data_IF_445135408056
#
_entry.id   IF_445135408056
#
_cell.length_a   1.000
_cell.length_b   1.000
_cell.length_c   1.000
_cell.angle_alpha   90.00
_cell.angle_beta   90.00
_cell.angle_gamma   90.00
#
_symmetry.space_group_name_H-M   'P 1'
#
loop_
_entity.id
_entity.type
_entity.pdbx_description
1 polymer ?
#
# COMPACT_ATOMS: atom_id res chain seq x y z
N UNK A 1 -37.72 21.81 21.44
CA UNK A 1 -38.72 21.81 21.12
C UNK A 1 -39.08 21.53 19.51
N UNK A 2 -39.58 20.77 18.44
CA UNK A 2 -39.40 20.93 17.09
C UNK A 2 -40.07 19.46 17.00
N UNK A 3 -41.25 19.18 16.25
CA UNK A 3 -42.58 17.90 16.72
C UNK A 3 -41.73 17.33 15.15
N UNK A 4 -41.93 16.23 15.37
CA UNK A 4 -41.73 15.08 13.91
C UNK A 4 -42.70 14.86 13.49
N UNK A 5 -43.07 15.06 12.33
CA UNK A 5 -44.53 14.51 11.42
C UNK A 5 -44.31 13.21 10.78
N UNK A 6 -44.82 11.92 11.22
CA UNK A 6 -45.07 10.69 10.72
C UNK A 6 -45.75 11.21 9.19
N UNK A 7 -45.05 10.64 7.93
CA UNK A 7 -45.69 9.93 7.13
C UNK A 7 -46.27 8.45 7.30
N UNK A 8 -46.83 8.41 7.26
CA UNK A 8 -48.00 6.62 6.71
C UNK A 8 -47.73 6.59 4.97
N UNK A 9 -46.70 5.57 5.02
CA UNK A 9 -47.27 5.00 3.32
C UNK A 9 -47.88 3.53 3.82
N UNK A 10 -48.83 3.41 3.24
CA UNK A 10 -50.02 2.07 3.31
C UNK A 10 -49.61 1.19 2.08
N UNK A 11 -49.12 -0.15 2.09
CA UNK A 11 -49.33 -0.93 0.99
C UNK A 11 -50.17 -2.37 1.45
N UNK A 12 -50.54 -2.51 0.94
CA UNK A 12 -51.48 -3.48 0.51
C UNK A 12 -51.66 -5.07 1.16
N UNK A 13 -52.84 -5.38 1.62
CA UNK A 13 -53.11 -6.34 2.02
C UNK A 13 -53.54 -7.02 0.89
N UNK A 14 -52.93 -8.40 0.55
CA UNK A 14 -53.83 -9.19 -0.47
C UNK A 14 -54.24 -10.60 0.64
N UNK A 15 -55.22 -10.30 0.95
CA UNK A 15 -56.68 -11.68 1.47
C UNK A 15 -56.67 -12.44 -0.02
N UNK A 16 -56.03 -14.07 -0.24
CA UNK A 16 -56.55 -14.60 -0.54
C UNK A 16 -58.39 -15.27 0.18
N UNK A 17 -59.34 -15.18 -0.03
CA UNK A 17 -60.30 -15.80 0.22
C UNK A 17 -60.45 -17.33 -0.63
N UNK A 18 -60.51 -18.33 0.11
CA UNK A 18 -61.07 -19.58 -0.71
C UNK A 18 -62.07 -20.08 0.45
N UNK A 19 -63.38 -19.83 -0.43
CA UNK A 19 -64.67 -19.85 0.17
C UNK A 19 -64.93 -21.56 0.43
N UNK A 20 -65.65 -22.47 1.26
CA UNK A 20 -66.28 -23.24 2.00
C UNK A 20 -66.46 -24.48 0.56
N UNK A 21 -66.31 -25.68 0.72
CA UNK A 21 -66.79 -27.03 0.06
C UNK A 21 -67.00 -27.97 1.51
N UNK A 22 -67.97 -27.93 1.97
CA UNK A 22 -67.94 -29.48 2.75
C UNK A 22 -68.29 -30.85 1.54
N UNK A 23 -67.58 -31.75 1.47
CA UNK A 23 -67.99 -33.11 1.10
C UNK A 23 -66.91 -33.95 1.62
N UNK A 24 -67.84 -34.90 2.21
CA UNK A 24 -67.83 -36.37 3.08
C UNK A 24 -66.67 -37.50 2.13
N UNK A 25 -65.62 -38.22 3.09
CA UNK A 25 -65.00 -39.02 3.08
C UNK A 25 -63.32 -38.92 2.00
N UNK A 26 -62.30 -39.60 3.22
CA UNK A 26 -61.37 -40.13 2.57
C UNK A 26 -60.03 -39.48 2.73
N UNK A 27 -59.45 -39.88 3.57
CA UNK A 27 -58.03 -40.17 3.79
C UNK A 27 -56.96 -39.03 3.51
N UNK A 28 -56.43 -37.97 4.10
CA UNK A 28 -54.71 -38.56 4.34
C UNK A 28 -54.26 -37.16 5.51
N UNK A 29 -53.77 -37.33 6.38
CA UNK A 29 -53.19 -36.52 7.60
C UNK A 29 -52.29 -35.55 6.84
N UNK A 30 -51.92 -34.21 6.47
CA UNK A 30 -50.95 -33.36 6.54
C UNK A 30 -50.75 -31.98 6.15
N UNK A 31 -51.11 -31.05 7.33
CA UNK A 31 -50.61 -29.46 7.05
C UNK A 31 -50.64 -28.97 8.68
N UNK A 32 -49.58 -29.39 9.67
CA UNK A 32 -49.68 -28.45 10.73
C UNK A 32 -47.86 -28.33 10.55
N UNK A 33 -46.85 -28.65 10.11
CA UNK A 33 -45.58 -28.88 9.90
C UNK A 33 -45.24 -27.63 9.09
N UNK A 34 -46.00 -27.10 8.26
CA UNK A 34 -45.57 -26.18 7.03
C UNK A 34 -45.09 -24.24 7.08
N UNK A 35 -46.21 -24.13 8.30
CA UNK A 35 -46.27 -22.73 8.72
C UNK A 35 -45.14 -22.85 10.18
N UNK A 36 -44.48 -23.30 10.71
CA UNK A 36 -43.92 -23.17 11.64
C UNK A 36 -42.67 -23.09 11.56
N UNK A 37 -42.09 -23.93 10.12
CA UNK A 37 -40.94 -24.47 9.40
C UNK A 37 -40.75 -22.86 8.98
N UNK A 38 -41.74 -22.13 8.26
CA UNK A 38 -41.30 -20.87 8.09
C UNK A 38 -41.04 -19.56 9.00
N UNK A 39 -41.57 -19.72 9.82
CA UNK A 39 -42.00 -18.81 10.64
C UNK A 39 -40.30 -18.97 11.51
N UNK A 40 -39.95 -19.91 12.14
CA UNK A 40 -38.75 -19.95 12.22
C UNK A 40 -37.36 -19.73 11.40
N UNK A 41 -37.71 -19.61 10.30
CA UNK A 41 -37.13 -19.41 9.24
C UNK A 41 -36.85 -17.90 9.06
N UNK A 42 -38.11 -17.17 9.25
CA UNK A 42 -38.13 -15.77 9.44
C UNK A 42 -37.62 -15.30 10.22
N UNK A 43 -37.60 -15.56 11.69
CA UNK A 43 -37.19 -15.22 12.99
C UNK A 43 -35.15 -15.26 12.64
N UNK A 44 -35.05 -16.53 11.83
CA UNK A 44 -33.40 -16.69 11.92
C UNK A 44 -33.01 -15.14 10.91
N UNK A 45 -33.79 -15.17 10.06
CA UNK A 45 -33.16 -14.09 8.95
C UNK A 45 -33.11 -12.62 9.36
N UNK A 46 -34.21 -12.88 10.55
CA UNK A 46 -33.78 -10.90 11.68
C UNK A 46 -32.79 -10.73 11.99
N UNK A 47 -32.52 -12.07 13.34
CA UNK A 47 -31.09 -11.99 13.70
C UNK A 47 -29.90 -11.97 12.49
N UNK A 48 -30.27 -12.49 11.26
CA UNK A 48 -29.01 -12.14 10.50
C UNK A 48 -28.71 -11.12 9.98
N UNK A 49 -30.06 -10.57 9.48
CA UNK A 49 -30.02 -9.02 9.39
C UNK A 49 -29.48 -7.72 10.00
N UNK A 50 -29.97 -8.34 11.18
CA UNK A 50 -29.09 -7.51 12.31
C UNK A 50 -27.50 -7.47 13.05
N UNK A 51 -27.13 -8.95 13.17
CA UNK A 51 -26.46 -8.91 12.72
C UNK A 51 -25.24 -8.16 11.57
N UNK A 52 -25.68 -8.66 10.43
CA UNK A 52 -24.83 -7.48 8.99
C UNK A 52 -24.89 -5.97 9.36
N UNK A 53 -25.93 -5.59 9.74
CA UNK A 53 -25.87 -3.81 10.32
C UNK A 53 -25.14 -3.82 11.34
N UNK A 54 -25.06 -4.54 12.25
CA UNK A 54 -23.42 -4.30 13.18
C UNK A 54 -22.64 -4.52 12.78
N UNK A 55 -22.63 -4.86 11.39
CA UNK A 55 -20.54 -5.53 10.82
C UNK A 55 -20.45 -6.85 11.49
N UNK A 56 -21.17 -7.42 12.09
CA UNK A 56 -21.32 -8.60 12.51
C UNK A 56 -20.96 -9.96 11.98
N UNK A 57 -20.28 -9.74 10.47
CA UNK A 57 -20.64 -10.89 9.24
C UNK A 57 -20.05 -12.50 9.52
N UNK A 58 -19.27 -12.44 10.93
CA UNK A 58 -18.70 -14.06 10.76
C UNK A 58 -19.92 -14.60 11.64
N UNK A 59 -20.63 -14.08 12.57
CA UNK A 59 -21.44 -14.13 13.37
C UNK A 59 -22.91 -14.33 12.45
N UNK A 60 -23.04 -13.47 11.46
CA UNK A 60 -24.48 -13.80 10.66
C UNK A 60 -23.83 -15.17 9.91
N UNK A 61 -22.85 -15.10 9.23
CA UNK A 61 -22.66 -16.33 8.27
C UNK A 61 -22.83 -17.99 9.71
N UNK A 62 -22.31 -18.21 10.64
CA UNK A 62 -22.62 -18.79 11.39
C UNK A 62 -24.26 -19.09 11.40
N UNK A 63 -24.75 -18.09 11.86
CA UNK A 63 -26.63 -18.48 11.68
C UNK A 63 -26.78 -18.67 10.51
N UNK A 64 -26.45 -18.57 9.59
CA UNK A 64 -26.61 -18.27 8.05
C UNK A 64 -26.04 -20.70 7.62
N UNK A 65 -25.32 -20.59 8.31
CA UNK A 65 -24.85 -22.12 8.19
C UNK A 65 -25.66 -22.89 8.82
N UNK A 66 -26.32 -22.84 9.88
CA UNK A 66 -27.52 -23.50 11.12
C UNK A 66 -28.17 -23.03 10.26
N UNK A 67 -28.88 -22.85 9.76
CA UNK A 67 -30.38 -22.53 9.17
C UNK A 67 -30.20 -23.26 8.07
N UNK A 68 -29.10 -23.35 7.38
CA UNK A 68 -28.81 -24.21 6.23
C UNK A 68 -28.72 -25.51 6.58
N UNK A 69 -27.90 -26.03 7.58
CA UNK A 69 -28.63 -27.16 8.20
C UNK A 69 -29.72 -27.47 8.63
N UNK A 70 -30.95 -26.96 9.12
CA UNK A 70 -32.17 -27.17 9.20
C UNK A 70 -33.25 -26.92 7.78
N UNK A 71 -32.66 -26.26 6.91
CA UNK A 71 -33.12 -26.01 5.42
C UNK A 71 -32.60 -26.30 4.27
N UNK A 72 -31.43 -27.48 4.10
CA UNK A 72 -30.48 -27.30 2.84
C UNK A 72 -31.24 -26.72 1.34
N UNK A 73 -32.37 -26.34 1.58
CA UNK A 73 -32.80 -26.32 0.10
C UNK A 73 -33.01 -25.00 0.16
N UNK A 74 -33.33 -24.50 0.79
CA UNK A 74 -33.42 -22.84 1.19
C UNK A 74 -32.60 -21.87 -0.01
N UNK A 75 -33.29 -21.44 -0.72
CA UNK A 75 -32.69 -20.49 -2.18
C UNK A 75 -32.37 -19.34 -1.13
N UNK A 76 -33.36 -18.82 -0.54
CA UNK A 76 -32.86 -17.18 -0.30
C UNK A 76 -31.79 -17.45 1.13
N UNK A 77 -31.39 -18.43 1.66
CA UNK A 77 -30.75 -18.85 3.02
C UNK A 77 -29.14 -18.70 2.24
N UNK A 78 -29.12 -19.88 1.11
CA UNK A 78 -28.09 -20.26 -0.28
C UNK A 78 -27.49 -18.79 -0.29
N UNK A 79 -28.32 -17.92 -1.47
CA UNK A 79 -28.13 -16.63 -1.70
C UNK A 79 -27.59 -15.75 -0.68
N UNK A 80 -28.14 -15.35 0.59
CA UNK A 80 -27.60 -14.72 1.87
C UNK A 80 -26.31 -14.80 2.31
N UNK A 81 -26.29 -16.38 2.28
CA UNK A 81 -24.62 -17.15 2.49
C UNK A 81 -23.55 -16.46 1.92
N UNK A 82 -23.88 -16.36 0.22
CA UNK A 82 -23.44 -16.43 -1.24
C UNK A 82 -22.79 -14.61 -1.23
N UNK A 83 -24.14 -14.04 -0.83
CA UNK A 83 -23.60 -12.41 -0.49
C UNK A 83 -22.65 -12.63 0.60
N UNK A 84 -23.24 -12.64 2.12
CA UNK A 84 -21.58 -12.80 2.98
C UNK A 84 -20.72 -13.07 2.38
N UNK A 85 -20.39 -14.06 1.59
CA UNK A 85 -19.23 -14.89 1.75
C UNK A 85 -18.47 -13.69 0.95
N UNK A 86 -18.61 -13.42 -0.45
CA UNK A 86 -18.69 -12.71 -1.65
C UNK A 86 -17.92 -11.14 -0.93
N UNK A 87 -18.52 -10.56 -0.12
CA UNK A 87 -18.90 -8.89 0.77
C UNK A 87 -17.63 -9.19 1.59
N UNK A 88 -17.57 -10.18 2.21
CA UNK A 88 -16.28 -10.40 3.32
C UNK A 88 -14.79 -10.47 2.05
N UNK A 89 -14.98 -10.89 1.28
CA UNK A 89 -13.53 -10.71 0.34
C UNK A 89 -14.01 -9.69 -0.32
N UNK A 90 -14.77 -8.90 -0.19
CA UNK A 90 -14.54 -7.83 -1.04
C UNK A 90 -13.85 -6.64 -0.21
N UNK A 91 -14.44 -6.76 1.15
CA UNK A 91 -13.69 -6.14 2.06
C UNK A 91 -12.85 -6.35 2.44
N UNK A 92 -11.85 -7.69 2.82
CA UNK A 92 -10.63 -7.91 2.84
C UNK A 92 -9.71 -7.23 1.16
N UNK A 93 -10.37 -7.81 0.19
CA UNK A 93 -9.41 -7.18 -0.73
C UNK A 93 -9.27 -5.45 -0.81
N UNK A 94 -10.32 -5.01 -0.10
CA UNK A 94 -10.03 -3.44 0.20
C UNK A 94 -9.38 -2.99 0.86
N UNK A 95 -9.04 -3.91 2.24
CA UNK A 95 -8.30 -3.71 3.36
C UNK A 95 -7.03 -3.93 2.57
N UNK A 96 -6.42 -4.66 1.75
CA UNK A 96 -5.22 -4.99 1.12
C UNK A 96 -4.96 -3.70 -0.12
N UNK A 97 -5.59 -2.97 -0.35
CA UNK A 97 -5.24 -2.25 -1.43
C UNK A 97 -5.35 -2.85 -3.04
N UNK A 98 -6.38 -3.69 -2.97
CA UNK A 98 -6.38 -4.65 -4.20
C UNK A 98 -7.71 -4.27 -4.54
N UNK A 99 -7.84 -2.95 -4.89
CA UNK A 99 -9.71 -2.49 -4.87
C UNK A 99 -9.93 -3.16 -6.89
N UNK A 100 -9.26 -3.27 -7.59
CA UNK A 100 -10.02 -4.35 -8.25
C UNK A 100 -10.57 -5.30 -8.11
N UNK A 101 -10.06 -6.53 -7.12
CA UNK A 101 -10.53 -7.49 -6.97
C UNK A 101 -11.81 -7.30 -5.42
N UNK A 102 -11.57 -6.34 -4.73
CA UNK A 102 -12.43 -5.54 -3.91
C UNK A 102 -14.27 -4.86 -5.11
N UNK A 103 -13.75 -4.39 -5.94
CA UNK A 103 -14.64 -3.88 -6.66
C UNK A 103 -15.95 -4.91 -7.68
N UNK A 104 -14.62 -5.96 -8.14
CA UNK A 104 -15.32 -7.41 -8.42
C UNK A 104 -16.07 -8.33 -7.62
N UNK A 105 -15.70 -8.56 -6.42
CA UNK A 105 -16.29 -9.27 -5.52
C UNK A 105 -17.66 -7.90 -4.93
N UNK A 106 -17.82 -7.42 -4.77
CA UNK A 106 -18.93 -6.12 -4.51
C UNK A 106 -19.91 -6.42 -5.50
N UNK A 107 -19.10 -6.09 -6.98
CA UNK A 107 -20.45 -6.22 -7.55
C UNK A 107 -21.01 -7.62 -7.89
N UNK A 108 -20.34 -8.24 -7.67
CA UNK A 108 -20.76 -10.25 -6.98
C UNK A 108 -21.89 -10.41 -6.37
N UNK A 109 -21.79 -9.63 -5.11
CA UNK A 109 -22.99 -9.19 -4.12
C UNK A 109 -24.36 -9.07 -4.70
N UNK A 110 -24.45 -8.25 -5.84
CA UNK A 110 -25.26 -7.48 -6.19
C UNK A 110 -25.87 -7.84 -7.19
N UNK A 111 -25.00 -9.01 -7.76
CA UNK A 111 -25.86 -9.87 -8.89
C UNK A 111 -26.35 -11.63 -8.47
N UNK A 112 -26.48 -11.76 -6.96
CA UNK A 112 -26.67 -12.39 -6.69
C UNK A 112 -28.22 -12.66 -6.36
N UNK A 113 -29.21 -13.47 -7.09
CA UNK A 113 -30.55 -13.29 -7.38
C UNK A 113 -31.58 -13.51 -5.80
N UNK A 114 -32.59 -12.87 -5.55
CA UNK A 114 -33.56 -13.81 -4.44
C UNK A 114 -32.45 -13.22 -2.75
N UNK A 115 -31.41 -12.54 -2.57
CA UNK A 115 -30.48 -12.27 -1.56
C UNK A 115 -31.17 -10.90 -0.58
N UNK A 116 -30.07 -10.98 -0.04
CA UNK A 116 -30.72 -9.71 0.82
C UNK A 116 -30.66 -8.55 0.71
N UNK A 117 -31.76 -7.31 0.27
CA UNK A 117 -31.04 -6.11 0.05
C UNK A 117 -30.44 -5.21 0.69
N UNK A 118 -30.42 -5.49 1.61
CA UNK A 118 -29.44 -5.06 3.16
C UNK A 118 -27.80 -5.11 2.35
N UNK A 119 -27.49 -6.13 2.04
CA UNK A 119 -26.19 -6.40 1.19
C UNK A 119 -25.48 -5.82 -0.12
N UNK A 120 -26.46 -6.09 -0.95
CA UNK A 120 -26.65 -5.11 -2.09
C UNK A 120 -26.68 -3.21 -1.66
N UNK A 121 -26.77 -3.05 -1.05
CA UNK A 121 -26.60 -1.17 -0.42
C UNK A 121 -25.03 -1.33 0.35
N UNK A 122 -25.12 -2.51 1.25
CA UNK A 122 -23.61 -2.08 1.51
C UNK A 122 -22.28 -2.41 0.80
N UNK A 123 -22.72 -3.30 -0.34
CA UNK A 123 -22.12 -3.92 -1.61
C UNK A 123 -21.63 -2.20 -2.39
N UNK A 124 -22.54 -1.91 -2.57
CA UNK A 124 -22.85 -0.12 -3.59
C UNK A 124 -22.05 0.53 -2.94
N UNK A 125 -22.05 0.78 -2.08
CA UNK A 125 -21.21 1.43 -0.99
C UNK A 125 -19.81 1.37 -1.01
N UNK A 126 -19.03 -0.11 -0.70
CA UNK A 126 -18.30 -0.33 -1.03
C UNK A 126 -17.74 -0.73 -2.58
N UNK A 127 -18.51 -0.41 -3.27
CA UNK A 127 -17.82 -0.67 -4.77
C UNK A 127 -17.67 0.54 -5.05
N UNK A 128 -18.50 1.90 -4.52
CA UNK A 128 -17.71 3.38 -4.38
C UNK A 128 -17.17 3.64 -4.16
N UNK A 129 -16.51 3.34 -3.00
CA UNK A 129 -15.13 3.51 -2.20
C UNK A 129 -13.84 2.67 -3.37
N UNK A 130 -14.13 1.54 -4.01
CA UNK A 130 -13.39 0.81 -4.10
C UNK A 130 -12.98 1.45 -5.68
N UNK A 131 -14.10 1.73 -6.44
CA UNK A 131 -14.00 3.10 -7.68
C UNK A 131 -13.04 3.87 -7.29
N UNK A 132 -13.52 4.82 -6.37
CA UNK A 132 -12.68 6.36 -5.89
C UNK A 132 -11.31 6.17 -6.12
N UNK A 133 -10.97 4.91 -4.67
CA UNK A 133 -9.57 4.67 -4.22
C UNK A 133 -9.10 4.22 -6.01
N UNK A 134 -9.36 3.24 -6.57
CA UNK A 134 -9.05 2.80 -8.25
C UNK A 134 -8.79 3.94 -8.83
N UNK A 135 -9.87 4.95 -9.38
CA UNK A 135 -9.64 6.02 -9.77
C UNK A 135 -8.24 7.29 -9.44
N UNK A 136 -8.13 7.48 -7.73
CA UNK A 136 -7.68 8.08 -6.93
C UNK A 136 -5.98 7.21 -7.96
N UNK A 137 -5.82 6.11 -7.44
CA UNK A 137 -4.51 4.82 -8.21
C UNK A 137 -4.31 4.93 -9.56
N UNK A 138 -5.20 5.44 -10.19
CA UNK A 138 -5.27 5.69 -11.64
C UNK A 138 -5.15 7.20 -12.03
N UNK A 139 -5.30 8.04 -11.43
CA UNK A 139 -4.64 9.32 -11.59
C UNK A 139 -3.31 9.77 -11.07
N UNK A 140 -2.66 8.90 -9.69
CA UNK A 140 -1.51 8.87 -9.22
C UNK A 140 -0.82 7.98 -10.55
N UNK A 141 -1.34 7.10 -10.97
CA UNK A 141 -0.72 6.26 -12.52
C UNK A 141 -1.01 6.76 -13.72
N UNK A 142 -1.42 8.01 -13.88
CA UNK A 142 -1.72 8.76 -15.20
C UNK A 142 -1.12 10.13 -15.27
N UNK A 143 -0.28 10.66 -13.59
CA UNK A 143 0.07 11.52 -13.57
C UNK A 143 2.07 10.67 -14.05
N UNK A 144 2.19 9.36 -13.75
CA UNK A 144 3.29 8.56 -14.27
C UNK A 144 3.05 8.18 -15.85
N UNK A 145 1.98 8.68 -16.01
CA UNK A 145 1.90 7.99 -17.55
C UNK A 145 1.79 9.00 -18.66
N UNK A 146 1.87 10.75 -18.36
CA UNK A 146 1.76 11.58 -18.81
C UNK A 146 3.33 11.59 -19.14
N UNK A 147 4.28 11.22 -17.95
CA UNK A 147 5.66 11.36 -17.63
C UNK A 147 6.49 9.75 -18.23
N UNK A 148 5.27 9.00 -18.99
CA UNK A 148 6.05 7.61 -19.93
C UNK A 148 5.30 8.06 -21.32
N UNK A 149 4.74 9.09 -21.64
CA UNK A 149 4.20 9.27 -22.87
C UNK A 149 5.12 10.72 -23.89
N UNK A 150 5.95 11.46 -23.23
CA UNK A 150 6.77 12.12 -23.52
C UNK A 150 8.19 11.25 -23.56
N UNK A 151 8.33 10.33 -22.59
CA UNK A 151 9.45 9.26 -22.91
C UNK A 151 9.44 8.71 -24.29
N UNK A 152 8.57 8.35 -25.17
CA UNK A 152 8.36 7.34 -26.01
C UNK A 152 9.11 8.45 -27.41
N UNK A 153 8.94 9.91 -27.78
CA UNK A 153 9.56 11.09 -28.57
C UNK A 153 10.49 11.17 -28.23
N UNK A 154 11.18 11.67 -27.02
CA UNK A 154 12.53 12.13 -26.70
C UNK A 154 13.60 10.75 -26.51
N UNK A 155 12.94 9.23 -26.94
CA UNK A 155 14.10 8.13 -26.66
C UNK A 155 14.84 8.03 -27.99
N UNK A 156 15.06 9.04 -28.89
CA UNK A 156 16.18 9.28 -29.66
C UNK A 156 17.18 9.86 -29.56
N UNK A 157 16.74 11.29 -28.76
CA UNK A 157 17.75 12.93 -28.09
C UNK A 157 18.23 12.67 -27.00
N UNK A 158 17.52 11.74 -26.27
CA UNK A 158 18.01 11.42 -24.88
C UNK A 158 19.31 10.46 -23.95
N UNK A 159 20.02 9.89 -24.86
CA UNK A 159 21.00 9.33 -24.72
C UNK A 159 22.58 10.16 -24.28
N UNK A 160 22.10 11.10 -24.12
CA UNK A 160 23.21 12.17 -23.67
C UNK A 160 23.08 12.79 -22.27
N UNK A 161 21.66 12.02 -21.08
CA UNK A 161 21.69 12.35 -19.78
C UNK A 161 22.25 11.66 -18.59
N UNK A 162 22.36 10.69 -19.19
CA UNK A 162 23.39 9.48 -17.76
C UNK A 162 24.23 9.76 -17.37
N UNK A 163 25.11 11.09 -17.46
CA UNK A 163 25.55 11.91 -16.96
C UNK A 163 25.66 12.24 -15.69
N UNK A 164 26.15 12.52 -14.44
CA UNK A 164 26.43 13.41 -13.71
C UNK A 164 26.52 14.55 -14.08
N UNK A 165 26.13 15.80 -13.70
CA UNK A 165 26.71 17.26 -14.02
C UNK A 165 26.19 17.85 -13.31
N UNK A 166 26.30 19.15 -13.72
CA UNK A 166 26.52 20.40 -12.57
C UNK A 166 25.22 20.70 -11.90
N UNK A 167 23.89 20.18 -12.73
CA UNK A 167 22.53 20.72 -12.24
C UNK A 167 22.51 19.46 -11.23
N UNK A 168 22.81 18.35 -11.49
CA UNK A 168 22.62 17.20 -10.52
C UNK A 168 23.26 17.54 -9.40
N UNK A 169 24.82 18.46 -9.27
CA UNK A 169 25.77 18.74 -8.13
C UNK A 169 25.02 19.39 -7.45
N UNK A 170 24.04 20.86 -8.10
CA UNK A 170 23.22 21.93 -7.64
C UNK A 170 22.27 21.10 -6.61
N UNK A 171 21.44 20.26 -7.15
CA UNK A 171 20.28 20.00 -6.73
C UNK A 171 20.86 18.68 -5.46
N UNK A 172 21.67 18.07 -5.67
CA UNK A 172 22.26 17.22 -4.55
C UNK A 172 22.40 18.22 -2.92
N UNK A 173 23.23 19.52 -3.32
CA UNK A 173 23.71 20.63 -2.31
C UNK A 173 22.51 20.99 -1.44
N UNK A 174 20.93 21.04 -2.52
CA UNK A 174 20.20 21.67 -2.08
C UNK A 174 19.40 20.56 -0.85
N UNK A 175 19.60 19.50 -1.52
CA UNK A 175 18.88 17.86 -1.01
C UNK A 175 19.54 17.76 0.33
N UNK A 176 20.73 17.86 0.17
CA UNK A 176 21.45 17.90 1.74
C UNK A 176 21.37 19.37 2.72
N UNK A 177 21.12 20.81 2.33
CA UNK A 177 21.00 21.45 3.17
C UNK A 177 19.42 21.08 3.96
N UNK A 178 18.45 20.76 3.01
CA UNK A 178 17.40 20.36 3.61
C UNK A 178 16.96 19.63 4.64
N UNK A 179 17.68 18.51 4.08
CA UNK A 179 18.04 17.22 4.97
C UNK A 179 18.49 17.38 6.67
N UNK A 180 19.48 17.99 6.44
CA UNK A 180 20.46 18.53 7.73
C UNK A 180 20.06 19.31 8.68
N UNK A 181 19.31 20.50 8.01
CA UNK A 181 18.18 20.84 8.90
C UNK A 181 17.06 20.40 9.32
N UNK A 182 16.33 18.98 8.39
CA UNK A 182 15.36 18.58 8.68
C UNK A 182 15.70 17.85 10.20
N UNK A 183 17.01 17.14 10.62
CA UNK A 183 17.44 16.42 11.36
C UNK A 183 18.04 17.45 12.42
N UNK A 184 17.85 18.81 12.83
CA UNK A 184 18.64 19.85 13.29
C UNK A 184 20.23 19.44 13.30
N UNK A 185 20.86 18.52 12.24
CA UNK A 185 22.19 18.78 11.91
C UNK A 185 22.88 19.66 11.49
N UNK A 186 24.36 19.75 11.05
CA UNK A 186 24.58 20.98 9.79
C UNK A 186 25.78 20.01 9.86
N UNK A 187 25.50 19.04 8.21
CA UNK A 187 26.64 18.88 7.20
C UNK A 187 27.08 19.70 6.40
N UNK A 188 28.30 19.92 5.86
CA UNK A 188 29.36 20.80 5.19
C UNK A 188 29.57 19.93 4.56
N UNK A 189 29.48 20.38 2.76
CA UNK A 189 30.61 19.73 1.65
C UNK A 189 31.52 19.33 1.85
N UNK A 190 32.56 18.77 1.71
CA UNK A 190 33.71 18.62 1.76
C UNK A 190 34.22 18.32 -0.03
N UNK A 191 35.15 19.17 -0.27
CA UNK A 191 36.15 18.89 -1.14
C UNK A 191 36.64 17.74 -1.69
N UNK A 192 36.44 16.93 -2.48
CA UNK A 192 37.37 15.84 -3.01
C UNK A 192 38.65 15.53 -2.77
N UNK A 193 39.45 16.32 -2.27
CA UNK A 193 40.76 16.54 -2.02
C UNK A 193 41.29 17.52 -0.73
N UNK A 194 40.16 17.71 -0.06
CA UNK A 194 40.42 17.88 1.17
C UNK A 194 40.45 17.01 2.43
N UNK A 195 41.06 17.09 3.21
CA UNK A 195 41.07 15.80 4.58
C UNK A 195 39.66 15.74 5.16
N UNK A 196 39.48 14.82 5.41
CA UNK A 196 38.17 14.14 6.07
C UNK A 196 38.96 13.69 6.93
N UNK A 197 38.29 14.28 8.18
CA UNK A 197 39.03 13.82 9.63
C UNK A 197 38.37 12.23 10.22
N UNK A 198 36.97 12.19 10.29
CA UNK A 198 36.65 10.49 10.34
C UNK A 198 36.90 9.40 9.65
N UNK A 199 37.40 10.26 7.90
CA UNK A 199 37.89 9.10 7.29
C UNK A 199 39.30 8.40 7.39
N UNK A 200 40.16 9.49 7.55
CA UNK A 200 41.65 9.26 7.86
C UNK A 200 41.74 10.24 6.43
N UNK A 201 41.12 10.56 5.67
CA UNK A 201 42.00 10.84 4.34
C UNK A 201 41.35 11.88 3.81
N UNK A 202 41.50 11.97 2.16
CA UNK A 202 40.82 12.41 1.12
C UNK A 202 39.67 11.90 0.55
N UNK A 203 39.16 12.03 -0.01
CA UNK A 203 37.74 11.09 -1.09
C UNK A 203 38.99 10.74 -2.50
N UNK A 204 39.63 11.65 -2.88
CA UNK A 204 40.54 11.35 -3.30
C UNK A 204 41.56 10.45 -3.60
N UNK A 205 42.09 10.12 -2.56
CA UNK A 205 42.72 8.82 -1.91
C UNK A 205 42.60 7.30 -2.26
N UNK A 206 41.26 7.35 -2.72
CA UNK A 206 40.16 5.98 -3.15
C UNK A 206 40.46 5.86 -4.19
N UNK A 207 40.26 6.84 -5.53
CA UNK A 207 40.79 6.83 -6.47
C UNK A 207 42.71 6.42 -7.07
N UNK A 208 43.33 7.15 -6.09
CA UNK A 208 44.73 6.95 -6.12
C UNK A 208 45.08 5.87 -5.57
N UNK A 209 44.73 4.98 -4.57
CA UNK A 209 44.82 3.91 -4.12
C UNK A 209 45.88 4.04 -3.12
N UNK A 210 45.84 5.11 -2.21
CA UNK A 210 46.93 5.91 -1.24
C UNK A 210 45.86 4.92 -0.29
N UNK A 211 44.41 5.38 -0.07
CA UNK A 211 43.52 4.18 0.53
C UNK A 211 42.39 3.44 0.41
N UNK A 212 42.10 2.78 1.17
CA UNK A 212 40.79 1.82 0.42
C UNK A 212 39.54 2.03 1.17
N UNK A 213 38.36 2.18 0.45
CA UNK A 213 36.84 2.47 0.54
C UNK A 213 36.72 0.76 0.82
N UNK A 214 35.85 0.82 1.87
CA UNK A 214 35.09 -0.53 2.39
C UNK A 214 34.10 -0.39 2.63
N UNK A 215 33.07 -1.37 1.79
CA UNK A 215 31.39 -0.82 1.73
C UNK A 215 30.95 -2.27 2.56
N UNK A 216 30.30 -2.12 3.47
CA UNK A 216 29.75 -3.45 4.28
C UNK A 216 31.31 -4.50 4.78
N UNK A 217 32.24 -3.82 5.01
CA UNK A 217 33.66 -4.59 4.80
C UNK A 217 34.01 -5.09 3.92
N UNK A 218 33.60 -4.80 2.63
CA UNK A 218 33.96 -5.19 1.58
C UNK A 218 34.94 -3.97 0.90
N UNK A 219 36.38 -4.39 0.14
CA UNK A 219 37.26 -3.01 -0.24
C UNK A 219 36.16 -2.79 -1.82
N UNK A 220 36.11 -1.82 -2.16
CA UNK A 220 35.37 -1.32 -3.57
C UNK A 220 36.33 -0.59 -4.13
N UNK A 221 35.90 -0.68 -5.88
CA UNK A 221 36.67 0.32 -6.79
C UNK A 221 36.04 2.22 -6.49
N UNK A 222 36.68 2.47 -6.62
CA UNK A 222 35.95 4.40 -6.53
C UNK A 222 36.46 4.70 -7.72
N UNK A 223 35.17 5.36 -8.21
CA UNK A 223 35.70 7.15 -9.51
C UNK A 223 34.95 8.24 -8.72
N UNK A 224 35.89 9.11 -9.51
CA UNK A 224 35.44 10.67 -9.15
C UNK A 224 34.60 11.55 -10.17
N UNK A 225 34.04 12.42 -9.94
CA UNK A 225 33.76 13.50 -10.79
C UNK A 225 32.28 12.97 -11.79
N UNK A 226 32.52 12.89 -13.47
CA UNK A 226 31.45 12.48 -14.44
C UNK A 226 31.45 11.57 -15.42
N UNK A 227 32.47 10.44 -14.74
CA UNK A 227 33.15 9.03 -15.53
C UNK A 227 31.63 8.17 -15.34
N UNK A 228 31.62 7.56 -16.51
CA UNK A 228 30.89 6.16 -16.37
C UNK A 228 30.95 5.26 -15.02
N UNK A 229 29.59 5.81 -14.61
CA UNK A 229 29.70 4.39 -13.71
C UNK A 229 29.59 3.16 -14.00
N UNK A 230 30.48 2.24 -14.33
CA UNK A 230 30.92 0.67 -14.55
C UNK A 230 30.53 0.00 -12.70
N UNK A 231 31.13 -1.05 -12.63
CA UNK A 231 30.70 -1.71 -11.20
C UNK A 231 31.60 -0.92 -10.13
N UNK A 232 32.15 0.34 -10.43
CA UNK A 232 32.79 1.28 -9.20
C UNK A 232 31.80 2.26 -8.46
N UNK A 233 31.95 2.30 -7.45
CA UNK A 233 31.05 3.43 -6.83
C UNK A 233 31.58 5.03 -7.31
N UNK A 234 30.95 5.64 -8.45
CA UNK A 234 31.50 6.34 -8.71
C UNK A 234 30.69 7.47 -7.48
N UNK A 235 31.92 8.64 -6.79
CA UNK A 235 31.64 9.00 -5.86
C UNK A 235 31.25 10.99 -6.62
N UNK A 236 30.15 11.28 -5.93
CA UNK A 236 29.54 12.84 -6.79
C UNK A 236 29.31 13.88 -5.77
N UNK A 237 29.43 13.17 -4.31
CA UNK A 237 29.39 14.47 -3.75
C UNK A 237 30.04 13.91 -2.00
N UNK A 238 30.73 14.62 -1.41
CA UNK A 238 31.09 14.15 0.25
C UNK A 238 30.50 15.47 1.05
N UNK A 239 29.74 15.38 1.69
CA UNK A 239 29.53 15.72 3.68
C UNK A 239 29.72 15.36 5.04
N UNK A 240 30.61 16.35 5.70
CA UNK A 240 30.67 15.86 6.72
C UNK A 240 30.17 16.76 7.47
N UNK A 241 29.94 16.57 8.96
CA UNK A 241 29.56 17.00 10.15
C UNK A 241 29.34 15.90 11.18
N UNK A 242 28.35 16.27 12.05
CA UNK A 242 28.34 15.96 13.76
C UNK A 242 26.88 15.43 13.83
N UNK A 243 26.79 14.56 14.39
CA UNK A 243 25.48 14.11 14.70
C UNK A 243 24.78 14.69 16.07
N UNK A 244 23.59 14.77 16.35
CA UNK A 244 23.04 15.48 17.54
C UNK A 244 23.64 14.82 19.20
N UNK A 245 24.36 14.10 18.78
CA UNK A 245 25.30 12.89 20.22
C UNK A 245 26.15 13.27 20.20
N UNK A 246 27.19 14.36 19.18
CA UNK A 246 28.66 14.65 19.13
C UNK A 246 29.44 13.69 17.78
N UNK A 247 28.80 12.84 16.95
CA UNK A 247 29.36 11.76 16.65
C UNK A 247 29.63 12.52 15.47
N UNK A 248 31.18 12.31 15.20
CA UNK A 248 31.70 13.01 13.61
C UNK A 248 30.81 12.14 12.57
N UNK A 249 30.38 12.51 11.39
CA UNK A 249 29.73 11.79 10.62
C UNK A 249 30.25 12.32 9.14
N UNK A 250 30.47 11.26 7.95
CA UNK A 250 30.69 11.65 6.81
C UNK A 250 29.58 10.16 6.05
N UNK A 251 29.08 11.32 4.61
CA UNK A 251 27.93 11.01 3.77
C UNK A 251 28.93 10.80 2.84
N UNK A 252 28.86 9.65 2.00
CA UNK A 252 29.28 9.82 0.32
C UNK A 252 28.22 9.33 -0.24
N UNK A 253 27.83 10.62 -1.39
CA UNK A 253 27.03 9.73 -2.38
C UNK A 253 27.12 9.73 -3.96
N UNK A 254 26.99 8.39 -4.16
CA UNK A 254 27.72 7.48 -4.86
C UNK A 254 26.81 6.80 -6.36
N UNK A 255 26.93 6.83 -7.14
CA UNK A 255 26.20 6.11 -8.22
C UNK A 255 27.03 5.21 -8.83
N UNK A 256 26.28 3.92 -8.13
CA UNK A 256 26.55 2.39 -8.47
C UNK A 256 25.79 1.51 -9.49
N UNK A 257 26.22 0.68 -10.24
CA UNK A 257 25.25 0.25 -11.28
C UNK A 257 23.99 1.12 -11.67
N UNK A 258 24.05 2.24 -12.02
CA UNK A 258 23.41 3.06 -12.78
C UNK A 258 22.28 3.67 -11.34
N UNK A 259 22.53 3.55 -10.26
CA UNK A 259 21.93 3.71 -9.09
C UNK A 259 22.69 4.46 -7.76
N UNK A 260 21.51 5.76 -7.22
CA UNK A 260 22.14 6.72 -6.54
C UNK A 260 22.23 6.04 -5.23
N UNK A 261 23.28 5.61 -4.41
CA UNK A 261 23.60 4.82 -3.46
C UNK A 261 23.94 6.03 -2.13
N UNK A 262 23.78 6.02 -1.13
CA UNK A 262 24.25 6.84 -0.30
C UNK A 262 24.85 5.98 1.15
N UNK A 263 26.24 6.45 1.17
CA UNK A 263 27.21 5.48 1.81
C UNK A 263 27.25 6.65 3.41
N UNK A 264 27.69 6.08 4.47
CA UNK A 264 27.80 6.64 5.95
C UNK A 264 29.09 5.99 6.57
N UNK A 265 29.49 6.47 6.99
CA UNK A 265 30.79 6.39 8.44
C UNK A 265 31.00 7.34 9.45
N UNK A 266 31.00 6.93 10.31
CA UNK A 266 30.79 7.63 11.87
C UNK A 266 31.81 7.01 12.74
N UNK A 267 32.42 8.10 13.98
CA UNK A 267 33.58 7.57 14.44
C UNK A 267 33.78 6.12 15.34
N UNK A 268 32.66 5.84 15.41
CA UNK A 268 32.32 4.25 15.90
C UNK A 268 33.03 3.53 15.22
N UNK A 269 33.22 3.57 14.05
CA UNK A 269 34.02 2.61 13.21
C UNK A 269 35.60 2.83 12.45
N UNK A 270 36.18 3.55 13.64
CA UNK A 270 37.77 3.58 13.37
C UNK A 270 38.07 2.08 14.20
N UNK A 271 38.91 1.90 13.30
CA UNK A 271 40.24 0.91 13.90
C UNK A 271 41.13 1.15 13.69
N UNK A 272 42.33 1.15 14.82
CA UNK A 272 43.56 1.14 15.22
C UNK A 272 44.91 0.42 13.61
N UNK A 273 44.12 1.17 12.83
CA UNK A 273 45.40 0.09 11.54
C UNK A 273 46.22 1.27 10.85
N UNK A 274 47.68 1.00 10.52
CA UNK A 274 48.43 1.69 10.24
C UNK A 274 48.42 1.84 8.82
N UNK A 275 47.34 1.89 7.94
CA UNK A 275 46.45 1.72 7.33
C UNK A 275 45.37 2.69 6.82
N UNK A 276 45.29 3.83 5.89
CA UNK A 276 44.33 4.71 5.79
C UNK A 276 43.00 3.85 5.42
N UNK A 277 42.56 3.06 5.70
CA UNK A 277 41.19 2.59 5.86
C UNK A 277 40.25 3.20 6.03
N UNK A 278 38.82 3.44 5.22
CA UNK A 278 37.73 3.83 5.84
C UNK A 278 36.73 3.05 5.42
N UNK A 279 35.88 2.64 6.71
CA UNK A 279 34.35 1.60 5.98
C UNK A 279 33.77 3.25 6.39
N UNK A 280 32.52 2.53 5.16
CA UNK A 280 31.21 2.82 5.27
C UNK A 280 30.33 1.41 5.02
N UNK A 281 28.44 2.33 5.58
CA UNK A 281 28.08 1.65 5.13
C UNK A 281 26.91 1.97 4.68
N UNK A 282 25.68 1.27 3.69
CA UNK A 282 24.60 1.84 3.24
C UNK A 282 23.79 2.80 4.41
N UNK A 283 23.62 4.22 4.38
CA UNK A 283 23.02 4.88 5.34
C UNK A 283 21.42 4.04 5.35
N UNK A 284 21.25 3.74 7.03
CA UNK A 284 19.87 3.38 7.43
C UNK A 284 18.47 4.82 7.32
N UNK A 285 18.59 5.92 6.84
CA UNK A 285 18.19 6.74 6.49
C UNK A 285 17.63 6.86 5.27
N UNK A 286 15.99 6.33 5.23
CA UNK A 286 15.26 6.07 4.06
C UNK A 286 14.92 7.30 3.73
N UNK A 287 15.16 8.23 3.63
CA UNK A 287 14.68 9.59 3.41
C UNK A 287 15.55 9.83 2.56
N UNK A 288 16.72 10.23 3.24
CA UNK A 288 17.78 10.22 2.40
C UNK A 288 18.54 9.55 1.33
N UNK A 289 18.30 8.67 1.79
CA UNK A 289 18.90 7.38 0.11
C UNK A 289 17.35 7.65 -0.70
N UNK A 290 16.61 7.96 -0.47
CA UNK A 290 15.67 7.61 -1.84
C UNK A 290 15.62 8.56 -2.43
N UNK A 291 15.56 9.99 -2.13
CA UNK A 291 15.67 11.77 -2.50
C UNK A 291 16.73 11.54 -3.46
N UNK A 292 18.00 10.82 -3.11
CA UNK A 292 18.98 10.94 -3.66
C UNK A 292 19.16 9.93 -5.17
N UNK A 293 17.98 8.32 -4.94
CA UNK A 293 17.99 7.84 -6.36
C UNK A 293 17.28 8.36 -6.85
N UNK A 294 16.29 9.17 -6.55
CA UNK A 294 15.53 9.79 -7.57
C UNK A 294 16.25 11.19 -8.18
N UNK A 295 17.51 11.74 -7.65
CA UNK A 295 18.40 12.51 -7.96
C UNK A 295 18.76 12.06 -9.35
N UNK A 296 19.26 10.46 -9.26
CA UNK A 296 20.32 10.19 -9.64
C UNK A 296 19.38 9.72 -11.20
N UNK A 297 17.87 8.99 -10.79
CA UNK A 297 17.66 8.34 -12.03
C UNK A 297 16.53 9.40 -12.53
#
# INVERSE_FOLDING_TARGET
MKKMQYIVATLGLASVFLLSGCGQSSSSSSSSSSESAQEQTVNSLVEIKNDLEEDSYNQAKEKLDEALKKDPDNKDLKAAKEQVDLYMKAKEAYREGRYDVALDNAKKVCKVESGLELMDSKAKDLETKAKDELAEKQQKSKEKKVQKREQAATKAANVSNSKWNGTKQAELGNLMTQWSASMGQDYSKVGFSEYVGNMGCSVSDFQNGSATLYVSGQPVTVTLGNQEAGSSYHIVGAYDGMTNNGDDTTYLFAIHNGQGVVLVSQNSDYIESNTVDSYFTPTKNQNLSSRFANLVG
#
